data_IF_873971004667
#
_entry.id   IF_873971004667
#
_cell.length_a   1.000
_cell.length_b   1.000
_cell.length_c   1.000
_cell.angle_alpha   90.00
_cell.angle_beta   90.00
_cell.angle_gamma   90.00
#
_symmetry.space_group_name_H-M   'P 1'
#
loop_
_entity.id
_entity.type
_entity.pdbx_description
1 polymer ?
#
# COMPACT_ATOMS: atom_id res chain seq x y z
N UNK A 1 49.98 -31.89 29.07
CA UNK A 1 50.24 -30.83 27.42
C UNK A 1 49.00 -29.71 27.45
N UNK A 2 50.01 -28.34 27.07
CA UNK A 2 49.62 -26.97 27.29
C UNK A 2 48.35 -26.41 27.84
N UNK A 3 48.16 -25.42 27.69
CA UNK A 3 47.43 -24.58 28.83
C UNK A 3 46.29 -23.02 28.63
N UNK A 4 46.11 -22.72 29.50
CA UNK A 4 45.38 -20.81 29.09
C UNK A 4 44.47 -20.84 28.16
N UNK A 5 43.54 -19.65 28.22
CA UNK A 5 43.25 -18.39 29.11
C UNK A 5 41.89 -18.44 28.72
N UNK A 6 40.96 -17.33 29.96
CA UNK A 6 41.30 -15.86 30.47
C UNK A 6 39.88 -16.49 31.49
N UNK A 7 40.03 -15.07 32.29
CA UNK A 7 39.11 -14.87 33.44
C UNK A 7 38.21 -13.89 32.62
N UNK A 8 37.16 -13.12 33.53
CA UNK A 8 36.99 -12.54 34.10
C UNK A 8 35.49 -11.99 34.61
N UNK A 9 34.96 -12.86 36.26
CA UNK A 9 33.90 -12.29 36.65
C UNK A 9 34.36 -10.89 37.28
N UNK A 10 33.62 -9.74 36.71
CA UNK A 10 33.08 -8.43 37.76
C UNK A 10 32.19 -8.26 38.10
N UNK A 11 32.05 -8.83 39.69
CA UNK A 11 31.11 -8.33 40.54
C UNK A 11 31.10 -6.70 40.74
N UNK A 12 30.14 -5.97 40.40
CA UNK A 12 29.87 -4.47 40.93
C UNK A 12 28.66 -4.81 42.02
N UNK A 13 29.05 -5.38 42.93
CA UNK A 13 27.97 -4.80 44.37
C UNK A 13 28.64 -2.85 44.50
N UNK A 14 27.72 -2.11 44.78
CA UNK A 14 27.83 -0.90 45.01
C UNK A 14 26.12 -0.67 46.15
N UNK A 15 25.93 -0.46 47.01
CA UNK A 15 24.91 -0.33 47.78
C UNK A 15 24.12 1.25 47.60
N UNK A 16 23.26 1.99 47.79
CA UNK A 16 23.15 3.01 48.20
C UNK A 16 21.96 3.76 47.86
N UNK A 17 21.09 4.04 47.85
CA UNK A 17 19.85 4.99 47.81
C UNK A 17 19.28 5.95 46.69
N UNK A 18 18.84 5.81 45.99
CA UNK A 18 17.20 6.83 45.64
C UNK A 18 15.51 5.84 45.43
N UNK A 19 15.03 6.80 46.04
CA UNK A 19 13.70 6.31 45.67
C UNK A 19 13.38 7.01 44.76
N UNK A 20 11.75 6.75 44.75
CA UNK A 20 10.84 7.42 43.01
C UNK A 20 10.80 7.58 42.15
N UNK A 21 10.26 6.46 41.49
CA UNK A 21 9.32 7.18 40.31
C UNK A 21 10.14 6.91 38.73
N UNK A 22 9.87 6.15 38.11
CA UNK A 22 8.86 6.39 37.08
C UNK A 22 8.57 5.49 36.06
N UNK A 23 7.04 4.91 35.17
CA UNK A 23 6.99 4.07 34.90
C UNK A 23 7.62 3.27 33.68
N UNK A 24 7.56 1.87 33.83
CA UNK A 24 7.43 1.35 32.47
C UNK A 24 7.05 1.59 31.38
N UNK A 25 7.05 2.71 30.78
CA UNK A 25 6.53 3.35 29.58
C UNK A 25 7.33 1.98 28.54
N UNK A 26 6.10 1.49 28.04
CA UNK A 26 6.29 0.76 27.04
C UNK A 26 6.09 1.28 26.15
N UNK A 27 6.80 1.40 24.85
CA UNK A 27 6.58 2.26 23.61
C UNK A 27 5.03 2.46 23.60
N UNK A 28 4.45 2.69 23.79
CA UNK A 28 3.24 3.29 22.73
C UNK A 28 3.71 3.59 21.90
N UNK A 29 3.26 2.54 20.94
CA UNK A 29 3.47 2.88 19.33
C UNK A 29 2.93 4.13 18.99
N UNK A 30 3.18 5.02 18.68
CA UNK A 30 2.47 6.45 18.61
C UNK A 30 2.22 6.01 17.41
N UNK A 31 0.94 5.51 16.97
CA UNK A 31 1.02 4.91 15.36
C UNK A 31 0.55 6.81 14.48
N UNK A 32 1.30 7.00 13.78
CA UNK A 32 1.65 8.03 12.77
C UNK A 32 0.15 8.36 12.49
N UNK A 33 -0.46 9.45 12.68
CA UNK A 33 -1.71 10.12 12.20
C UNK A 33 -1.80 9.34 10.75
N UNK A 34 -3.20 9.81 10.59
CA UNK A 34 -4.02 8.79 9.52
C UNK A 34 -3.32 9.59 8.23
N UNK A 35 -3.37 9.27 7.11
CA UNK A 35 -2.71 10.55 5.84
C UNK A 35 -3.18 9.59 4.65
N UNK A 36 -4.10 11.08 4.12
CA UNK A 36 -4.97 10.30 2.73
C UNK A 36 -3.71 10.72 1.73
N UNK A 37 -3.85 9.90 0.36
CA UNK A 37 -2.65 9.87 -0.52
C UNK A 37 -3.04 9.35 -1.55
N UNK A 38 -3.16 9.93 -3.09
CA UNK A 38 -3.65 9.90 -4.46
C UNK A 38 -2.81 8.84 -4.76
N UNK A 39 -3.44 7.61 -4.73
CA UNK A 39 -2.96 6.09 -5.57
C UNK A 39 -2.99 5.84 -6.97
N UNK A 40 -4.09 6.60 -7.63
CA UNK A 40 -4.49 6.49 -9.16
C UNK A 40 -4.85 8.09 -9.25
N UNK A 41 -4.91 8.37 -10.65
CA UNK A 41 -5.00 9.43 -11.42
C UNK A 41 -3.91 10.15 -11.59
N UNK A 42 -4.15 11.19 -12.63
CA UNK A 42 -2.97 12.14 -12.90
C UNK A 42 -3.90 13.31 -12.59
N UNK A 43 -5.46 13.63 -12.49
CA UNK A 43 -5.57 14.83 -12.28
C UNK A 43 -6.06 15.55 -13.02
N UNK A 44 -6.44 15.26 -14.61
CA UNK A 44 -6.19 15.76 -15.98
C UNK A 44 -7.69 15.01 -16.22
N UNK A 45 -8.34 15.61 -17.53
CA UNK A 45 -9.47 15.16 -17.83
C UNK A 45 -9.12 14.37 -19.01
N UNK A 46 -8.21 14.07 -20.19
CA UNK A 46 -7.96 13.50 -21.31
C UNK A 46 -7.62 12.05 -20.53
N UNK A 47 -8.24 11.13 -21.44
CA UNK A 47 -7.66 9.52 -21.23
C UNK A 47 -6.56 9.67 -22.43
N UNK A 48 -5.79 8.84 -21.70
CA UNK A 48 -4.35 9.04 -21.63
C UNK A 48 -3.43 7.60 -22.20
N UNK A 49 -4.51 6.18 -22.02
CA UNK A 49 -4.08 5.30 -22.44
C UNK A 49 -4.79 3.84 -21.63
N UNK A 50 -4.27 2.96 -21.41
CA UNK A 50 -4.14 2.14 -20.75
C UNK A 50 -3.34 1.07 -20.08
N UNK A 51 -2.72 1.57 -19.96
CA UNK A 51 -1.08 0.95 -18.93
C UNK A 51 -0.34 1.85 -18.79
N UNK A 52 0.00 1.91 -17.02
CA UNK A 52 1.46 2.82 -17.22
C UNK A 52 1.11 3.24 -15.62
N UNK A 53 2.25 3.73 -15.05
CA UNK A 53 1.93 4.37 -13.60
C UNK A 53 0.63 4.93 -13.13
N UNK A 54 0.41 4.33 -11.94
CA UNK A 54 -0.65 4.79 -11.45
C UNK A 54 -1.08 6.08 -11.69
N UNK A 55 0.15 6.98 -11.10
CA UNK A 55 -0.48 8.39 -11.20
C UNK A 55 -0.34 9.42 -12.11
N UNK A 56 0.26 8.66 -13.35
CA UNK A 56 0.29 9.41 -14.33
C UNK A 56 -1.38 8.99 -15.40
N UNK A 57 -1.81 8.28 -15.55
CA UNK A 57 -2.90 7.70 -16.22
C UNK A 57 -4.23 8.33 -15.35
N UNK A 58 -4.80 8.73 -16.15
CA UNK A 58 -6.02 9.51 -15.73
C UNK A 58 -7.47 8.10 -15.51
N UNK A 59 -7.95 8.62 -14.18
CA UNK A 59 -9.20 7.55 -13.63
C UNK A 59 -10.21 8.26 -13.96
N UNK A 60 -11.17 7.75 -14.92
CA UNK A 60 -12.48 8.86 -15.21
C UNK A 60 -13.54 8.69 -14.60
N UNK A 61 -13.65 9.11 -13.44
CA UNK A 61 -15.12 8.90 -12.71
C UNK A 61 -15.28 7.26 -12.22
N UNK A 62 -14.13 7.62 -10.92
CA UNK A 62 -14.31 6.41 -10.47
C UNK A 62 -15.63 6.17 -9.71
N UNK A 63 -16.74 5.34 -9.96
CA UNK A 63 -17.71 5.16 -9.19
C UNK A 63 -17.87 3.87 -8.24
N UNK A 64 -16.83 3.10 -8.40
CA UNK A 64 -16.63 1.99 -7.37
C UNK A 64 -15.66 1.25 -6.91
N UNK A 65 -14.50 1.03 -6.50
CA UNK A 65 -13.75 0.12 -5.97
C UNK A 65 -13.48 -0.80 -5.02
N UNK A 66 -13.02 -1.83 -5.02
CA UNK A 66 -12.61 -3.75 -4.97
C UNK A 66 -10.88 -4.10 -4.64
N UNK A 67 -10.84 -4.83 -3.70
CA UNK A 67 -9.46 -5.44 -3.59
C UNK A 67 -9.80 -7.03 -4.19
N UNK A 68 -9.00 -7.04 -5.08
CA UNK A 68 -9.14 -8.76 -6.07
C UNK A 68 -8.90 -9.29 -5.17
N UNK A 69 -8.94 -10.70 -5.38
CA UNK A 69 -8.15 -11.93 -4.43
C UNK A 69 -6.38 -11.99 -4.70
N UNK A 70 -6.25 -11.54 -5.81
CA UNK A 70 -4.78 -11.01 -6.19
C UNK A 70 -4.36 -9.83 -5.34
N UNK A 71 -5.33 -9.28 -4.54
CA UNK A 71 -4.97 -8.40 -3.83
C UNK A 71 -4.48 -6.89 -4.60
N UNK A 72 -4.85 -7.20 -5.94
CA UNK A 72 -5.00 -5.78 -6.60
C UNK A 72 -6.18 -4.65 -6.73
N UNK A 73 -6.02 -3.30 -6.35
CA UNK A 73 -7.18 -2.54 -6.11
C UNK A 73 -8.02 -2.28 -8.16
N UNK A 74 -8.93 -2.76 -7.81
CA UNK A 74 -10.03 -2.78 -9.01
C UNK A 74 -10.77 -1.84 -8.94
N UNK A 75 -10.98 -1.26 -10.22
CA UNK A 75 -11.90 0.62 -10.51
C UNK A 75 -12.84 0.73 -11.43
N UNK A 76 -13.99 0.76 -11.16
CA UNK A 76 -14.49 0.97 -12.22
C UNK A 76 -15.15 2.30 -12.84
N UNK A 77 -14.60 3.15 -14.00
CA UNK A 77 -14.87 4.25 -14.83
C UNK A 77 -15.90 4.36 -15.36
N UNK A 78 -16.74 5.29 -15.04
CA UNK A 78 -18.25 5.64 -15.59
C UNK A 78 -17.56 6.56 -16.93
N UNK A 79 -16.92 6.77 -16.76
CA UNK A 79 -16.37 8.33 -18.02
C UNK A 79 -15.73 7.45 -19.43
N UNK A 80 -14.84 6.83 -18.74
CA UNK A 80 -13.85 6.24 -19.77
C UNK A 80 -14.46 4.37 -19.94
N UNK A 81 -15.46 4.00 -20.01
CA UNK A 81 -16.14 3.01 -20.28
C UNK A 81 -15.26 1.97 -19.86
N UNK A 82 -14.85 1.62 -18.80
CA UNK A 82 -13.50 0.31 -18.15
C UNK A 82 -13.35 0.00 -17.01
N UNK A 83 -13.22 -0.99 -16.74
CA UNK A 83 -12.57 -1.46 -15.55
C UNK A 83 -11.01 -1.27 -15.51
N UNK A 84 -10.50 -0.69 -14.44
CA UNK A 84 -8.90 -0.85 -14.00
C UNK A 84 -8.60 -1.71 -13.11
N UNK A 85 -7.47 -2.20 -12.81
CA UNK A 85 -6.24 -2.70 -12.11
C UNK A 85 -5.44 -2.13 -11.99
N UNK A 86 -5.35 -1.77 -10.62
CA UNK A 86 -4.03 -0.93 -9.86
C UNK A 86 -3.39 -2.17 -9.21
N UNK A 87 -2.07 -2.64 -10.02
CA UNK A 87 -1.30 -3.44 -8.46
C UNK A 87 -0.33 -2.25 -7.62
N UNK A 88 -0.63 -2.88 -6.39
CA UNK A 88 -0.44 -1.88 -5.38
C UNK A 88 1.09 -2.12 -4.94
N UNK A 89 1.95 -3.18 -5.48
CA UNK A 89 3.03 -3.23 -4.70
C UNK A 89 3.62 -2.45 -6.00
N UNK A 90 3.45 -2.42 -7.20
CA UNK A 90 4.11 -1.99 -8.48
C UNK A 90 3.88 -0.25 -8.90
N UNK A 91 2.60 -0.13 -8.64
CA UNK A 91 1.92 1.11 -8.91
C UNK A 91 1.39 1.06 -10.39
N UNK A 92 1.16 -0.32 -10.99
CA UNK A 92 1.17 -0.41 -12.18
C UNK A 92 -1.12 -0.03 -12.29
N UNK A 93 -1.04 0.56 -13.36
CA UNK A 93 -2.83 0.39 -13.75
C UNK A 93 -2.56 -0.07 -15.13
N UNK A 94 -3.74 -0.83 -14.92
CA UNK A 94 -3.84 -2.10 -16.62
C UNK A 94 -5.92 -1.79 -16.50
N UNK A 95 -6.10 -1.73 -18.24
CA UNK A 95 -7.30 -2.01 -18.05
C UNK A 95 -7.55 -3.58 -18.13
N UNK A 96 -8.87 -3.97 -17.78
CA UNK A 96 -8.94 -5.06 -17.92
C UNK A 96 -10.22 -5.79 -18.40
N UNK A 97 -11.19 -5.03 -18.73
CA UNK A 97 -12.37 -4.60 -19.02
C UNK A 97 -12.42 -3.36 -19.64
N UNK A 98 -13.59 -3.37 -20.74
CA UNK A 98 -14.36 -1.92 -21.38
C UNK A 98 -13.23 -1.78 -22.84
N UNK A 99 -13.51 -1.17 -23.90
CA UNK A 99 -12.81 -0.97 -24.83
C UNK A 99 -12.60 1.00 -24.62
N UNK A 100 -13.29 1.54 -23.93
CA UNK A 100 -13.68 3.04 -23.72
C UNK A 100 -14.61 3.30 -24.83
N UNK A 101 -15.19 2.68 -25.28
CA UNK A 101 -16.64 2.93 -25.71
C UNK A 101 -17.83 2.45 -25.25
N UNK A 102 -18.69 3.60 -25.48
CA UNK A 102 -20.02 3.45 -24.70
C UNK A 102 -20.96 2.18 -25.04
N UNK A 103 -21.05 1.49 -24.44
CA UNK A 103 -21.95 0.17 -24.90
C UNK A 103 -22.14 -0.95 -24.07
N UNK A 104 -22.69 -2.13 -25.02
CA UNK A 104 -22.64 -3.51 -24.01
C UNK A 104 -22.49 -4.48 -25.17
N UNK A 105 -20.92 -5.46 -25.17
CA UNK A 105 -20.85 -6.63 -26.33
C UNK A 105 -21.23 -7.97 -25.73
N UNK A 106 -22.27 -7.72 -24.44
CA UNK A 106 -22.62 -9.43 -24.44
C UNK A 106 -22.35 -9.32 -22.94
N UNK A 107 -23.25 -10.58 -22.33
CA UNK A 107 -22.50 -11.60 -21.14
C UNK A 107 -21.99 -12.80 -22.02
N UNK A 108 -20.75 -13.44 -20.80
CA UNK A 108 -20.36 -14.33 -21.44
C UNK A 108 -19.05 -14.97 -22.09
N UNK A 109 -18.59 -13.89 -22.59
CA UNK A 109 -17.65 -13.55 -23.52
C UNK A 109 -16.38 -12.98 -22.78
N UNK A 110 -15.18 -12.75 -23.60
CA UNK A 110 -13.95 -12.59 -22.66
C UNK A 110 -14.76 -11.23 -22.23
N UNK A 111 -13.75 -10.76 -21.56
CA UNK A 111 -13.98 -9.30 -20.88
C UNK A 111 -12.54 -8.33 -22.28
N UNK A 112 -13.43 -7.66 -22.60
CA UNK A 112 -12.83 -6.75 -23.51
C UNK A 112 -13.45 -5.25 -23.76
#
# INVERSE_FOLDING_TARGET
>A
MKPVFHQIVARFACPLLFIAACGAVTPAVLAAPPRIETVAGSGKPENNGDEGPALEINVGDPFGVEIGPDGALYICEVRNHRVRRLDRQTGQLTTVAGTGEMGYSGDGGPAV
#
